data_IF_027312081061
#
_entry.id   IF_027312081061
#
_cell.length_a   1.000
_cell.length_b   1.000
_cell.length_c   1.000
_cell.angle_alpha   90.00
_cell.angle_beta   90.00
_cell.angle_gamma   90.00
#
_symmetry.space_group_name_H-M   'P 1'
#
loop_
_entity.id
_entity.type
_entity.pdbx_description
1 polymer ?
#
# COMPACT_ATOMS: atom_id res chain seq x y z
N UNK A 1 25.42 -12.68 -18.12
CA UNK A 1 24.41 -12.35 -16.89
C UNK A 1 23.59 -10.89 -16.78
N UNK A 2 22.57 -11.38 -17.81
CA UNK A 2 21.79 -10.16 -18.02
C UNK A 2 21.61 -9.40 -16.75
N UNK A 3 21.44 -8.31 -16.65
CA UNK A 3 21.16 -7.12 -15.67
C UNK A 3 19.93 -6.37 -16.68
N UNK A 4 18.64 -6.78 -16.13
CA UNK A 4 17.57 -6.66 -16.37
C UNK A 4 17.81 -5.28 -15.54
N UNK A 5 18.08 -4.38 -16.20
CA UNK A 5 17.87 -3.08 -15.95
C UNK A 5 16.14 -2.13 -16.37
N UNK A 6 15.77 -2.17 -15.44
CA UNK A 6 14.63 -1.77 -15.20
C UNK A 6 14.52 -0.36 -15.04
N UNK A 7 15.11 -0.10 -15.51
CA UNK A 7 14.80 1.70 -15.86
C UNK A 7 13.54 2.30 -15.75
N UNK A 8 12.68 2.15 -14.19
CA UNK A 8 12.14 2.55 -14.09
C UNK A 8 11.74 4.41 -14.03
N UNK A 9 10.59 4.76 -15.50
CA UNK A 9 10.68 6.22 -15.01
C UNK A 9 9.40 6.90 -13.85
N UNK A 10 8.49 5.99 -13.54
CA UNK A 10 7.36 5.86 -12.92
C UNK A 10 7.30 6.34 -11.83
N UNK A 11 6.36 6.52 -10.90
CA UNK A 11 6.50 6.85 -9.70
C UNK A 11 6.59 5.71 -9.15
N UNK A 12 7.81 5.63 -8.15
CA UNK A 12 8.18 4.34 -7.00
C UNK A 12 6.81 4.39 -5.81
N UNK A 13 6.65 3.41 -4.94
CA UNK A 13 5.96 3.39 -3.96
C UNK A 13 6.80 2.97 -3.04
N UNK A 14 7.04 2.81 -1.98
CA UNK A 14 7.19 1.33 -0.89
C UNK A 14 6.17 0.88 -0.75
N UNK A 15 6.72 -0.27 -0.92
CA UNK A 15 5.22 -1.43 -0.90
C UNK A 15 4.45 -1.62 0.31
N UNK A 16 5.05 -1.30 1.32
CA UNK A 16 4.46 -0.80 2.87
C UNK A 16 3.27 0.24 2.76
N UNK A 17 3.64 1.35 1.36
CA UNK A 17 2.57 2.18 1.79
C UNK A 17 1.24 1.69 1.00
N UNK A 18 1.64 0.89 -0.12
CA UNK A 18 0.80 0.46 -1.07
C UNK A 18 -0.09 -0.97 -0.39
N UNK A 19 0.36 -1.41 0.29
CA UNK A 19 -0.21 -2.37 1.34
C UNK A 19 -1.04 -1.52 2.55
N UNK A 20 -0.55 -0.47 3.05
CA UNK A 20 -1.51 0.03 3.88
C UNK A 20 -2.54 0.73 3.47
N UNK A 21 -2.85 0.68 1.81
CA UNK A 21 -3.47 1.27 1.23
C UNK A 21 -4.72 0.24 0.90
N UNK A 22 -4.02 -0.67 0.88
CA UNK A 22 -5.00 -1.65 -0.19
C UNK A 22 -5.67 -2.29 1.08
N UNK A 23 -5.06 -2.27 2.09
CA UNK A 23 -6.00 -3.02 3.33
C UNK A 23 -6.54 -2.00 4.41
N UNK A 24 -5.71 -0.34 4.36
CA UNK A 24 -6.71 0.29 4.79
C UNK A 24 -6.05 0.45 6.58
N UNK A 25 -5.01 -0.05 6.71
CA UNK A 25 -4.53 -0.61 7.79
C UNK A 25 -3.11 -0.10 8.04
N UNK A 26 -2.63 0.92 9.06
CA UNK A 26 -0.88 1.60 9.02
C UNK A 26 -0.67 0.46 9.87
N UNK A 27 1.05 -0.02 9.31
CA UNK A 27 2.02 -1.41 9.41
C UNK A 27 3.33 0.05 9.88
N UNK A 28 3.63 0.56 9.01
CA UNK A 28 4.71 2.02 9.24
C UNK A 28 4.20 3.13 9.69
N UNK A 29 3.27 3.76 8.71
CA UNK A 29 2.86 4.74 9.20
C UNK A 29 1.98 5.25 10.46
N UNK A 30 2.06 6.38 10.70
CA UNK A 30 1.77 6.84 11.86
C UNK A 30 0.19 7.07 12.40
N UNK A 31 -0.52 7.44 10.73
CA UNK A 31 -1.19 7.86 10.43
C UNK A 31 -2.03 7.75 9.02
N UNK A 32 -3.35 7.71 8.50
CA UNK A 32 -3.86 7.38 7.22
C UNK A 32 -3.00 8.95 6.75
N UNK A 33 -2.82 9.83 7.04
CA UNK A 33 -2.60 11.18 6.63
C UNK A 33 -0.93 11.37 5.66
N UNK A 34 -0.38 9.96 6.45
CA UNK A 34 1.39 9.60 6.19
C UNK A 34 1.60 8.88 4.53
N UNK A 35 -0.21 8.51 4.09
CA UNK A 35 -0.30 8.28 3.02
C UNK A 35 -0.64 9.27 1.61
N UNK A 36 -0.79 10.60 2.13
CA UNK A 36 -0.70 11.32 1.19
C UNK A 36 -0.01 11.41 -0.34
N UNK A 37 1.04 11.14 -0.45
CA UNK A 37 2.15 10.97 -1.59
C UNK A 37 1.22 9.85 -2.09
N UNK A 38 0.70 8.81 -1.67
CA UNK A 38 -0.07 7.97 -2.53
C UNK A 38 -0.96 8.48 -3.14
N UNK A 39 -2.33 9.37 -2.66
CA UNK A 39 -3.00 9.76 -2.88
C UNK A 39 -2.65 11.13 -3.75
N UNK A 40 -1.42 11.65 -3.87
CA UNK A 40 -1.26 12.63 -4.45
C UNK A 40 -0.54 12.09 -6.04
N UNK A 41 -0.09 11.05 -5.92
CA UNK A 41 0.53 10.85 -7.40
C UNK A 41 -0.76 10.01 -8.10
N UNK A 42 -1.59 9.31 -7.59
CA UNK A 42 -2.69 8.08 -8.00
C UNK A 42 -3.80 8.85 -8.22
N UNK A 43 -4.38 10.11 -7.81
CA UNK A 43 -5.46 10.58 -7.68
C UNK A 43 -5.63 11.61 -8.92
N UNK A 44 -6.52 11.56 -9.88
CA UNK A 44 -6.32 12.59 -11.19
C UNK A 44 -6.26 13.64 -10.73
N UNK A 45 -7.05 14.15 -9.30
CA UNK A 45 -7.25 15.49 -8.84
C UNK A 45 -6.21 16.58 -7.89
N UNK A 46 -5.74 17.26 -7.60
CA UNK A 46 -5.27 17.49 -5.99
C UNK A 46 -6.40 17.34 -5.50
N UNK A 47 -6.55 16.90 -4.27
CA UNK A 47 -7.09 17.11 -2.89
C UNK A 47 -7.02 17.84 -2.11
N UNK A 48 -7.94 19.08 -1.56
CA UNK A 48 -7.58 19.73 -0.60
C UNK A 48 -7.49 19.44 1.09
N UNK A 49 -7.37 20.15 1.94
CA UNK A 49 -7.32 20.05 3.11
C UNK A 49 -7.96 19.32 3.24
N UNK A 50 -8.19 17.47 3.81
CA UNK A 50 -9.41 16.38 4.06
C UNK A 50 -9.33 16.10 5.46
N UNK A 51 -10.21 15.36 6.12
CA UNK A 51 -10.00 15.12 7.61
C UNK A 51 -10.03 13.53 7.22
N UNK A 52 -9.63 12.87 8.41
CA UNK A 52 -9.13 11.23 7.93
C UNK A 52 -10.32 10.58 6.98
N UNK A 53 -11.40 10.99 7.51
CA UNK A 53 -12.65 10.31 6.65
C UNK A 53 -12.07 10.06 5.47
N UNK A 54 -11.81 11.67 5.06
CA UNK A 54 -11.60 12.11 3.74
C UNK A 54 -10.19 11.11 2.76
N UNK A 55 -8.89 11.23 3.53
CA UNK A 55 -7.80 10.02 3.14
C UNK A 55 -8.57 8.91 3.29
N UNK A 56 -9.27 8.22 4.19
CA UNK A 56 -9.70 7.18 4.02
C UNK A 56 -10.53 6.48 2.95
N UNK A 57 -11.08 7.24 2.76
CA UNK A 57 -12.36 7.40 1.36
C UNK A 57 -11.09 7.37 -0.02
N UNK A 58 -10.43 8.06 -0.30
CA UNK A 58 -9.87 8.06 -1.24
C UNK A 58 -8.37 7.14 -1.31
N UNK A 59 -7.96 6.66 -0.45
CA UNK A 59 -7.49 5.25 -0.20
C UNK A 59 -7.86 4.02 -0.66
N UNK A 60 -9.25 4.39 0.07
CA UNK A 60 -10.08 2.89 -0.45
C UNK A 60 -10.33 2.58 -1.75
N UNK A 61 -10.68 4.06 -2.81
CA UNK A 61 -10.90 3.76 -4.15
C UNK A 61 -9.48 3.55 -4.59
N UNK A 62 -8.63 3.95 -4.24
CA UNK A 62 -6.84 3.79 -5.17
C UNK A 62 -7.00 2.10 -4.69
N UNK A 63 -6.72 1.95 -3.75
CA UNK A 63 -6.83 0.59 -3.31
C UNK A 63 -7.68 -0.58 -4.36
N UNK A 64 -8.75 -0.11 -4.37
CA UNK A 64 -9.93 -1.07 -5.44
C UNK A 64 -8.99 -1.11 -6.72
N UNK A 65 -8.24 0.28 -7.01
CA UNK A 65 -8.04 -0.28 -8.03
C UNK A 65 -6.62 -0.59 -8.58
N UNK A 66 -5.97 -0.67 -7.57
CA UNK A 66 -4.30 -1.30 -7.54
C UNK A 66 -4.71 -2.80 -7.63
N UNK A 67 -5.69 -3.30 -6.54
CA UNK A 67 -5.84 -4.85 -6.40
C UNK A 67 -6.95 -5.45 -7.89
N UNK A 68 -7.35 -4.89 -8.07
CA UNK A 68 -8.34 -5.26 -9.62
C UNK A 68 -6.94 -5.14 -10.65
N UNK A 69 -6.19 -4.25 -10.61
CA UNK A 69 -5.46 -3.93 -11.52
C UNK A 69 -3.77 -5.43 -11.50
N UNK A 70 -3.39 -4.98 -10.35
CA UNK A 70 -1.97 -6.11 -9.71
C UNK A 70 -2.86 -6.73 -8.79
N UNK A 71 -2.61 -8.14 -9.74
CA UNK A 71 -2.96 -9.57 -8.79
C UNK A 71 -2.65 -10.21 -7.99
N UNK A 72 -1.09 -9.91 -7.97
CA UNK A 72 0.19 -10.16 -6.94
C UNK A 72 0.36 -9.24 -5.66
N UNK A 73 -0.33 -7.53 -5.91
CA UNK A 73 -0.73 -6.89 -5.08
C UNK A 73 -2.08 -7.27 -4.16
N UNK A 74 -3.45 -8.02 -5.10
CA UNK A 74 -4.25 -8.29 -4.05
C UNK A 74 -4.22 -9.74 -3.37
N UNK A 75 -3.01 -10.55 -3.66
CA UNK A 75 -2.81 -11.48 -3.01
C UNK A 75 -2.02 -10.99 -1.62
N UNK A 76 -1.50 -10.15 -2.11
CA UNK A 76 -0.21 -9.59 -0.67
C UNK A 76 -1.78 -9.21 -0.06
N UNK A 77 -2.65 -8.32 -0.58
CA UNK A 77 -3.49 -7.72 0.67
C UNK A 77 -4.11 -8.42 1.46
N UNK A 78 -5.21 -9.78 0.78
CA UNK A 78 -5.76 -10.76 0.98
C UNK A 78 -5.27 -11.62 2.18
N UNK A 79 -3.48 -11.59 1.50
CA UNK A 79 -2.73 -12.37 3.10
C UNK A 79 -2.63 -11.27 4.29
N UNK A 80 -2.48 -9.92 3.99
CA UNK A 80 -2.60 -9.15 4.69
C UNK A 80 -3.65 -9.04 6.23
N UNK A 81 -5.11 -8.82 5.57
CA UNK A 81 -6.34 -8.67 5.73
C UNK A 81 -6.63 -9.84 6.89
N UNK A 82 -5.95 -10.93 5.86
CA UNK A 82 -6.53 -12.97 6.70
C UNK A 82 -5.55 -12.51 8.05
N UNK A 83 -4.06 -11.91 8.01
CA UNK A 83 -3.22 -11.98 9.43
C UNK A 83 -3.80 -11.21 9.91
N UNK A 84 -4.36 -10.03 10.20
CA UNK A 84 -5.29 -8.86 10.50
C UNK A 84 -6.49 -9.82 11.40
N UNK A 85 -7.04 -10.48 10.67
CA UNK A 85 -8.77 -10.76 10.95
C UNK A 85 -8.60 -12.17 11.48
N UNK A 86 -7.14 -12.87 11.47
CA UNK A 86 -6.78 -13.81 12.32
C UNK A 86 -6.13 -13.53 14.18
N UNK A 87 -5.64 -12.19 14.25
CA UNK A 87 -4.94 -11.53 15.24
C UNK A 87 -5.46 -10.39 15.32
N UNK A 88 -6.85 -10.18 15.94
CA UNK A 88 -7.50 -8.84 16.01
C UNK A 88 -6.59 -8.11 16.77
N UNK A 89 -6.03 -8.49 18.04
CA UNK A 89 -4.99 -7.72 18.98
C UNK A 89 -3.62 -7.29 18.57
N UNK A 90 -3.32 -8.25 17.39
CA UNK A 90 -1.82 -7.31 16.72
C UNK A 90 -1.32 -6.42 16.77
N UNK A 91 -0.08 -6.33 17.71
CA UNK A 91 0.47 -4.59 17.74
C UNK A 91 0.91 -4.35 16.22
N UNK A 92 1.13 -3.02 16.25
CA UNK A 92 2.12 -2.93 14.87
C UNK A 92 3.12 -3.35 14.81
N UNK A 93 4.10 -3.87 15.82
CA UNK A 93 5.15 -4.83 15.43
C UNK A 93 5.14 -5.93 14.93
N UNK A 94 3.91 -6.55 15.28
CA UNK A 94 3.41 -7.93 14.77
C UNK A 94 3.35 -8.21 13.26
N UNK A 95 2.45 -6.79 12.67
CA UNK A 95 1.74 -6.31 11.70
C UNK A 95 2.97 -6.07 10.86
N UNK A 96 4.24 -5.18 11.07
CA UNK A 96 5.11 -5.08 10.74
C UNK A 96 6.45 -5.86 10.55
N UNK A 97 6.48 -7.19 10.77
CA UNK A 97 6.95 -8.38 11.15
C UNK A 97 6.39 -9.17 9.72
N UNK A 98 5.28 -9.20 9.81
CA UNK A 98 4.17 -10.12 9.16
C UNK A 98 4.46 -9.65 7.23
N UNK A 99 4.65 -8.31 7.51
CA UNK A 99 4.46 -7.51 5.89
C UNK A 99 6.02 -7.52 5.32
N UNK A 100 7.04 -7.54 6.58
CA UNK A 100 8.38 -8.03 6.01
C UNK A 100 8.45 -9.41 4.74
N UNK A 101 7.33 -10.53 4.82
CA UNK A 101 7.50 -11.43 3.82
C UNK A 101 6.82 -10.98 3.34
N UNK A 102 6.03 -10.27 3.21
CA UNK A 102 5.05 -10.05 1.51
C UNK A 102 5.97 -9.18 0.76
N UNK A 103 7.05 -7.84 1.60
CA UNK A 103 8.02 -7.43 0.68
C UNK A 103 8.73 -7.63 0.34
N UNK A 104 9.62 -8.38 1.31
CA UNK A 104 10.67 -9.68 0.29
C UNK A 104 10.40 -10.05 -1.33
N UNK A 105 9.08 -10.45 -1.34
CA UNK A 105 8.33 -11.09 -2.11
C UNK A 105 8.27 -10.25 -3.50
N UNK A 106 7.62 -9.40 -3.32
CA UNK A 106 7.26 -7.74 -4.10
C UNK A 106 8.23 -7.07 -4.13
N UNK A 107 9.76 -6.94 -3.68
CA UNK A 107 10.39 -5.77 -3.55
C UNK A 107 9.80 -4.95 -2.56
N UNK A 108 10.72 -3.97 -1.77
CA UNK A 108 11.09 -2.85 -1.06
C UNK A 108 10.17 -1.87 -1.93
N UNK A 109 10.65 -1.90 -3.14
CA UNK A 109 9.40 -0.49 -3.69
C UNK A 109 8.92 -1.15 -4.73
N UNK A 110 7.93 -0.41 -5.58
CA UNK A 110 6.99 -1.08 -6.64
C UNK A 110 6.75 0.21 -7.48
N UNK A 111 6.39 0.07 -8.89
CA UNK A 111 6.17 0.78 -9.74
C UNK A 111 4.49 0.63 -10.14
N UNK A 112 3.94 1.57 -9.45
CA UNK A 112 2.09 1.62 -9.67
C UNK A 112 1.34 3.13 -10.53
N UNK A 113 0.25 2.64 -11.37
CA UNK A 113 0.13 3.65 -12.41
C UNK A 113 -1.30 3.25 -12.31
N UNK A 114 -2.08 4.24 -12.30
CA UNK A 114 -3.95 4.19 -12.13
C UNK A 114 -3.96 4.95 -13.33
#
# INVERSE_FOLDING_TARGET
MEIQNNVSFGTKFRTVNILETTTLRCIESDSVADLKPVIDNLWPKKIKSTGWRGYRYFLSEIGKQITDKYPEIAEATENMKNFITHNPNAKKLDLQQHSKSIIKTLGDEIDITL
#
